data_IF_739187857884
#
_entry.id   IF_739187857884
#
_cell.length_a   1.000
_cell.length_b   1.000
_cell.length_c   1.000
_cell.angle_alpha   90.00
_cell.angle_beta   90.00
_cell.angle_gamma   90.00
#
_symmetry.space_group_name_H-M   'P 1'
#
loop_
_entity.id
_entity.type
_entity.pdbx_description
1 polymer ?
#
# COMPACT_ATOMS: atom_id res chain seq x y z
N UNK A 1 -20.13 57.94 -1.03
CA UNK A 1 -19.25 57.45 -2.01
C UNK A 1 -18.18 56.49 -1.41
N UNK A 2 -18.08 55.14 -1.44
CA UNK A 2 -17.70 54.09 -0.36
C UNK A 2 -16.28 53.82 -1.56
N UNK A 3 -15.12 53.14 -1.02
CA UNK A 3 -13.95 52.57 -1.33
C UNK A 3 -13.31 51.55 -0.39
N UNK A 4 -14.29 49.92 -0.05
CA UNK A 4 -13.01 49.16 0.89
C UNK A 4 -12.49 48.21 -0.10
N UNK A 5 -10.97 48.99 0.58
CA UNK A 5 -9.93 48.36 0.49
C UNK A 5 -9.96 46.72 1.08
N UNK A 6 -10.58 45.75 0.47
CA UNK A 6 -10.29 45.08 0.61
C UNK A 6 -9.07 43.88 0.10
N UNK A 7 -7.63 43.90 1.05
CA UNK A 7 -6.81 43.33 0.97
C UNK A 7 -6.89 42.13 1.10
N UNK A 8 -7.84 41.52 0.05
CA UNK A 8 -7.83 39.66 0.62
C UNK A 8 -6.25 39.17 0.04
N UNK A 9 -5.57 38.58 0.63
CA UNK A 9 -4.08 38.06 1.40
C UNK A 9 -4.80 36.87 1.09
N UNK A 10 -4.83 35.80 -0.41
CA UNK A 10 -5.21 34.45 -0.45
C UNK A 10 -4.37 33.96 0.52
N UNK A 11 -4.66 32.64 1.18
CA UNK A 11 -4.03 31.96 2.16
C UNK A 11 -3.37 31.05 0.92
N UNK A 12 -2.05 30.49 1.37
CA UNK A 12 -1.35 29.63 0.86
C UNK A 12 -1.35 27.81 1.78
N UNK A 13 -2.86 27.77 1.65
CA UNK A 13 -3.72 26.73 1.92
C UNK A 13 -3.44 25.52 1.39
N UNK A 14 -3.06 25.69 -0.23
CA UNK A 14 -2.88 24.01 -1.38
C UNK A 14 -1.68 23.10 -1.02
N UNK A 15 -0.97 23.93 -0.34
CA UNK A 15 0.92 23.41 -0.05
C UNK A 15 0.57 22.42 1.14
N UNK A 16 -0.06 22.78 1.69
CA UNK A 16 0.21 22.04 3.46
C UNK A 16 -0.81 20.85 2.86
N UNK A 17 -1.70 20.43 2.50
CA UNK A 17 -2.90 20.19 2.37
C UNK A 17 -2.33 18.82 1.31
N UNK A 18 -1.82 18.81 0.74
CA UNK A 18 -0.83 18.04 -0.49
C UNK A 18 0.40 17.26 0.12
N UNK A 19 1.07 18.33 0.99
CA UNK A 19 2.20 17.60 1.41
C UNK A 19 1.44 16.59 2.61
N UNK A 20 0.87 17.05 3.08
CA UNK A 20 0.00 15.83 4.40
C UNK A 20 -0.82 14.69 3.59
N UNK A 21 -0.90 14.63 2.51
CA UNK A 21 -1.61 13.84 2.27
C UNK A 21 -0.20 12.95 1.08
N UNK A 22 0.49 13.07 0.99
CA UNK A 22 1.73 12.35 0.42
C UNK A 22 2.63 11.85 1.53
N UNK A 23 2.91 12.30 2.50
CA UNK A 23 3.52 11.46 3.88
C UNK A 23 2.36 10.48 4.69
N UNK A 24 1.16 11.14 4.34
CA UNK A 24 -0.13 9.75 4.91
C UNK A 24 -0.04 8.97 4.16
N UNK A 25 0.05 8.95 2.38
CA UNK A 25 0.36 7.69 1.63
C UNK A 25 1.81 6.90 1.79
N UNK A 26 2.88 7.47 1.87
CA UNK A 26 3.96 7.19 2.27
C UNK A 26 4.15 6.11 3.42
N UNK A 27 3.23 6.68 4.61
CA UNK A 27 2.99 5.91 6.10
C UNK A 27 2.21 4.61 5.72
N UNK A 28 1.10 4.60 4.79
CA UNK A 28 0.52 3.58 4.19
C UNK A 28 0.50 2.47 3.38
N UNK A 29 1.87 2.73 2.52
CA UNK A 29 2.53 2.35 2.01
C UNK A 29 3.33 1.02 2.68
N UNK A 30 4.55 1.77 4.01
CA UNK A 30 5.20 1.40 4.24
C UNK A 30 5.06 0.31 4.99
N UNK A 31 3.45 0.24 5.77
CA UNK A 31 2.72 -0.58 6.45
C UNK A 31 2.02 -1.74 5.58
N UNK A 32 1.61 -1.30 4.22
CA UNK A 32 1.25 -2.58 3.28
C UNK A 32 2.50 -3.24 2.84
N UNK A 33 3.41 -2.86 2.75
CA UNK A 33 4.71 -3.66 2.49
C UNK A 33 5.46 -4.52 3.66
N UNK A 34 5.44 -3.58 4.83
CA UNK A 34 5.56 -4.73 6.22
C UNK A 34 4.55 -5.76 6.10
N UNK A 35 3.23 -5.87 5.85
CA UNK A 35 2.63 -6.55 5.93
C UNK A 35 2.62 -7.80 4.94
N UNK A 36 2.65 -7.49 3.68
CA UNK A 36 3.28 -8.16 2.55
C UNK A 36 4.70 -8.98 2.61
N UNK A 37 5.39 -8.51 3.36
CA UNK A 37 6.91 -9.20 3.78
C UNK A 37 6.31 -10.22 5.08
N UNK A 38 5.48 -9.84 5.98
CA UNK A 38 5.22 -10.80 7.04
C UNK A 38 4.14 -11.93 6.18
N UNK A 39 3.19 -11.41 5.36
CA UNK A 39 2.40 -12.98 4.90
C UNK A 39 3.31 -13.97 4.26
N UNK A 40 4.68 -13.01 3.35
CA UNK A 40 5.23 -13.87 2.51
C UNK A 40 6.37 -14.89 3.45
N UNK A 41 6.81 -14.29 4.47
CA UNK A 41 6.97 -15.24 5.36
C UNK A 41 6.82 -16.28 6.20
N UNK A 42 5.46 -16.07 6.51
CA UNK A 42 4.09 -16.97 7.49
C UNK A 42 3.65 -18.17 6.43
N UNK A 43 3.45 -17.32 5.33
CA UNK A 43 2.98 -18.82 4.03
C UNK A 43 4.36 -19.72 3.76
N UNK A 44 5.21 -19.12 3.86
CA UNK A 44 6.99 -19.77 3.64
C UNK A 44 6.85 -21.00 5.08
N UNK A 45 6.75 -20.18 6.20
CA UNK A 45 6.80 -21.47 7.17
C UNK A 45 5.59 -22.58 7.26
N UNK A 46 4.25 -21.65 6.60
CA UNK A 46 3.25 -22.78 6.82
C UNK A 46 3.20 -23.60 5.92
N UNK A 47 4.73 -23.42 4.45
CA UNK A 47 4.83 -24.44 3.78
C UNK A 47 5.89 -25.81 4.24
N UNK A 48 6.47 -25.16 5.01
CA UNK A 48 7.64 -25.95 5.76
C UNK A 48 6.57 -27.03 7.49
N UNK A 49 5.21 -26.59 7.21
CA UNK A 49 5.21 -27.85 8.22
C UNK A 49 3.50 -28.23 8.05
N UNK A 50 2.76 -27.81 6.69
CA UNK A 50 1.76 -28.41 6.51
C UNK A 50 1.69 -29.62 5.73
N UNK A 51 0.43 -30.10 5.33
CA UNK A 51 0.12 -31.37 5.02
C UNK A 51 0.18 -30.92 3.74
N UNK A 52 0.47 -32.29 2.50
CA UNK A 52 0.44 -32.62 1.34
C UNK A 52 -0.75 -32.00 0.59
N UNK A 53 -1.85 -32.30 1.35
CA UNK A 53 -3.41 -31.69 0.63
C UNK A 53 -3.65 -30.00 0.87
N UNK A 54 -2.93 -29.82 1.59
CA UNK A 54 -2.87 -28.22 2.05
C UNK A 54 -1.42 -27.16 1.29
N UNK A 55 -0.72 -27.84 0.46
CA UNK A 55 0.98 -27.60 0.64
C UNK A 55 0.13 -26.70 -1.35
N UNK A 56 -0.60 -27.49 -1.75
CA UNK A 56 -1.09 -26.76 -3.14
C UNK A 56 -1.78 -25.11 -3.22
N UNK A 57 -2.09 -25.11 -1.82
CA UNK A 57 -3.19 -24.02 -1.45
C UNK A 57 -2.36 -22.91 -0.83
N UNK A 58 -1.28 -23.54 -0.56
CA UNK A 58 -0.53 -22.59 0.24
C UNK A 58 0.49 -22.00 -0.73
N UNK A 59 1.02 -22.61 -1.59
CA UNK A 59 2.02 -22.03 -2.77
C UNK A 59 0.92 -21.37 -3.22
N UNK A 60 -0.14 -21.62 -3.72
CA UNK A 60 -0.75 -20.66 -4.16
C UNK A 60 -0.84 -19.53 -3.85
N UNK A 61 -1.30 -19.47 -2.77
CA UNK A 61 -0.85 -18.14 -1.90
C UNK A 61 -0.14 -17.46 -1.35
N UNK A 62 1.04 -18.12 -1.66
CA UNK A 62 2.34 -17.28 -1.71
C UNK A 62 2.77 -17.15 -3.13
N UNK A 63 2.68 -17.63 -3.99
CA UNK A 63 2.42 -16.98 -5.34
C UNK A 63 1.71 -15.63 -5.88
N UNK A 64 0.81 -15.50 -5.14
CA UNK A 64 -0.10 -14.32 -4.97
C UNK A 64 0.31 -13.54 -3.97
N UNK A 65 1.07 -13.71 -2.93
CA UNK A 65 1.83 -12.93 -2.03
C UNK A 65 3.38 -12.11 -2.69
N UNK A 66 3.42 -13.05 -3.14
CA UNK A 66 4.80 -12.54 -4.50
C UNK A 66 4.89 -11.59 -5.46
N UNK A 67 3.74 -12.11 -5.90
CA UNK A 67 2.88 -11.46 -7.47
C UNK A 67 3.36 -9.53 -6.58
N UNK A 68 1.93 -9.56 -5.52
CA UNK A 68 1.75 -8.17 -5.24
C UNK A 68 3.36 -7.67 -4.70
N UNK A 69 4.41 -8.63 -4.11
CA UNK A 69 5.81 -8.02 -3.32
C UNK A 69 6.37 -7.24 -4.83
N UNK A 70 6.75 -8.62 -5.84
CA UNK A 70 7.44 -8.16 -6.80
C UNK A 70 7.06 -7.35 -8.22
N UNK A 71 6.01 -7.13 -8.08
CA UNK A 71 5.34 -6.60 -9.28
C UNK A 71 4.71 -5.37 -8.80
N UNK A 72 3.58 -5.39 -7.79
CA UNK A 72 3.06 -4.39 -7.64
C UNK A 72 3.27 -3.40 -6.70
N UNK A 73 4.49 -3.62 -6.17
CA UNK A 73 4.82 -2.49 -4.72
C UNK A 73 6.04 -2.18 -5.28
N UNK A 74 6.71 -2.54 -6.18
CA UNK A 74 7.88 -1.51 -6.42
C UNK A 74 7.42 -0.61 -7.18
N UNK A 75 6.30 -0.86 -8.52
CA UNK A 75 5.80 0.09 -9.14
C UNK A 75 5.49 1.06 -8.38
N UNK A 76 4.07 0.98 -7.14
CA UNK A 76 4.24 1.38 -6.44
C UNK A 76 5.24 2.58 -5.64
N UNK A 77 6.24 2.10 -4.99
CA UNK A 77 7.05 3.05 -4.29
C UNK A 77 7.31 4.04 -5.54
N UNK A 78 7.91 3.45 -6.76
CA UNK A 78 8.44 4.31 -7.71
C UNK A 78 7.58 5.59 -7.65
N UNK A 79 6.37 5.14 -8.12
CA UNK A 79 5.07 6.34 -8.56
C UNK A 79 4.98 7.29 -7.38
N UNK A 80 5.37 6.86 -6.33
CA UNK A 80 5.45 7.78 -4.92
C UNK A 80 6.87 8.94 -4.90
N UNK A 81 6.99 7.94 -4.96
CA UNK A 81 8.86 9.12 -5.32
C UNK A 81 8.99 9.96 -6.48
N UNK A 82 8.52 9.67 -7.54
CA UNK A 82 8.37 10.46 -8.60
C UNK A 82 7.26 11.28 -7.99
N UNK A 83 6.28 11.17 -7.15
CA UNK A 83 5.49 12.21 -6.74
C UNK A 83 5.92 13.09 -5.74
N UNK A 84 7.05 12.56 -4.97
CA UNK A 84 7.76 13.58 -3.68
C UNK A 84 8.48 14.36 -4.36
N UNK A 85 9.19 13.79 -4.90
CA UNK A 85 10.32 14.60 -6.42
C UNK A 85 9.58 16.15 -7.16
N UNK A 86 8.55 15.54 -7.35
CA UNK A 86 7.32 17.03 -8.15
C UNK A 86 6.89 17.63 -6.98
N UNK A 87 5.91 17.59 -5.42
CA UNK A 87 5.60 17.91 -4.59
C UNK A 87 7.22 19.13 -4.26
N UNK A 88 8.18 18.41 -4.14
CA UNK A 88 9.32 18.77 -3.21
C UNK A 88 9.61 19.90 -4.22
N UNK A 89 9.77 20.25 -5.56
CA UNK A 89 10.24 21.26 -7.14
C UNK A 89 9.03 22.17 -6.83
N UNK A 90 7.78 22.25 -6.17
CA UNK A 90 7.23 23.91 -6.03
C UNK A 90 6.51 23.41 -7.51
N UNK A 91 6.52 22.25 -7.80
CA UNK A 91 5.22 21.96 -9.12
C UNK A 91 3.98 22.27 -8.97
N UNK A 92 2.92 23.29 -9.42
CA UNK A 92 2.00 23.48 -9.42
C UNK A 92 0.95 21.88 -9.28
N UNK A 93 -0.50 22.20 -7.99
CA UNK A 93 -0.98 21.37 -7.34
C UNK A 93 -1.68 20.07 -8.59
N UNK A 94 -1.83 21.00 -9.72
CA UNK A 94 -2.90 20.76 -10.43
C UNK A 94 -2.21 19.82 -11.68
N UNK A 95 -0.93 19.81 -11.62
CA UNK A 95 -0.07 18.59 -12.58
C UNK A 95 0.46 17.44 -12.09
N UNK A 96 0.21 17.40 -11.06
CA UNK A 96 0.64 15.72 -10.16
C UNK A 96 -0.52 15.49 -9.22
N UNK A 97 -1.59 16.20 -9.36
CA UNK A 97 -3.03 15.82 -8.81
C UNK A 97 -3.58 14.60 -9.02
N UNK A 98 -3.35 14.63 -10.65
CA UNK A 98 -3.54 12.56 -11.23
C UNK A 98 -3.00 11.97 -10.96
N UNK A 99 -1.57 12.01 -10.66
CA UNK A 99 -0.78 10.99 -9.98
C UNK A 99 -0.87 10.42 -9.03
N UNK A 100 -1.20 11.79 -8.22
CA UNK A 100 -1.53 11.58 -6.35
C UNK A 100 -2.76 10.31 -6.63
N UNK A 101 -3.69 10.96 -7.39
CA UNK A 101 -5.22 10.30 -7.20
C UNK A 101 -4.64 8.27 -8.04
N UNK A 102 -3.86 8.38 -8.98
CA UNK A 102 -3.42 6.96 -9.94
C UNK A 102 -2.82 6.42 -8.28
N UNK A 103 -1.79 6.92 -7.77
CA UNK A 103 -1.22 6.25 -6.60
C UNK A 103 -1.90 5.98 -5.60
N UNK A 104 -2.88 6.79 -5.28
CA UNK A 104 -3.92 6.40 -4.05
C UNK A 104 -4.69 4.99 -4.60
N UNK A 105 -5.16 4.92 -5.66
CA UNK A 105 -6.05 4.08 -6.42
C UNK A 105 -5.45 2.65 -6.13
N UNK A 106 -4.10 3.08 -6.69
CA UNK A 106 -3.32 1.59 -6.86
C UNK A 106 -3.12 1.12 -6.00
N UNK A 107 -2.53 2.07 -4.63
CA UNK A 107 -2.56 1.58 -3.07
C UNK A 107 -4.34 1.07 -2.46
N UNK A 108 -5.02 1.28 -3.04
CA UNK A 108 -6.34 0.38 -2.82
C UNK A 108 -6.67 -0.53 -2.99
N UNK A 109 -6.19 -0.70 -4.52
CA UNK A 109 -6.15 -2.12 -4.95
C UNK A 109 -5.34 -3.18 -4.19
N UNK A 110 -3.96 -3.17 -3.83
CA UNK A 110 -3.15 -3.59 -3.35
C UNK A 110 -3.57 -3.94 -1.86
N UNK A 111 -3.96 -3.00 -1.22
CA UNK A 111 -4.59 -3.47 0.14
C UNK A 111 -5.46 -4.09 0.05
N UNK A 112 -6.75 -3.77 -0.59
CA UNK A 112 -7.99 -5.09 -1.37
C UNK A 112 -7.63 -6.38 -1.24
N UNK A 113 -6.25 -6.76 -1.96
CA UNK A 113 -5.50 -7.67 -2.61
C UNK A 113 -5.04 -8.60 -1.15
N UNK A 114 -4.18 -7.33 -0.55
CA UNK A 114 -3.63 -7.63 0.59
C UNK A 114 -4.96 -8.50 1.54
N UNK A 115 -5.77 -7.62 1.68
CA UNK A 115 -6.80 -8.17 2.78
C UNK A 115 -6.96 -9.43 2.45
N UNK A 116 -7.63 -9.79 1.04
CA UNK A 116 -8.14 -10.78 0.56
C UNK A 116 -7.58 -12.03 1.04
N UNK A 117 -5.75 -11.52 0.35
CA UNK A 117 -5.08 -12.56 0.98
C UNK A 117 -5.04 -12.94 2.57
N UNK A 118 -5.46 -12.24 3.57
CA UNK A 118 -5.26 -12.33 5.24
C UNK A 118 -6.61 -12.77 5.25
N UNK A 119 -7.48 -12.54 5.09
CA UNK A 119 -8.97 -13.15 5.17
C UNK A 119 -8.24 -15.19 4.73
N UNK A 120 -8.29 -15.18 3.77
CA UNK A 120 -7.86 -16.27 3.03
C UNK A 120 -7.02 -17.38 3.75
N UNK A 121 -5.60 -16.65 4.70
CA UNK A 121 -4.33 -17.21 5.51
C UNK A 121 -5.77 -17.48 6.82
N UNK A 122 -5.69 -16.23 7.31
CA UNK A 122 -6.83 -16.34 8.56
C UNK A 122 -7.97 -17.71 8.46
N UNK A 123 -8.76 -17.90 7.45
CA UNK A 123 -9.69 -18.99 7.28
C UNK A 123 -9.14 -20.14 7.50
N UNK A 124 -7.96 -20.64 6.32
CA UNK A 124 -6.91 -21.30 6.35
C UNK A 124 -5.93 -22.05 7.54
N UNK A 125 -5.59 -20.75 8.01
CA UNK A 125 -4.56 -21.34 9.10
C UNK A 125 -4.78 -22.12 10.57
N UNK A 126 -6.31 -22.30 11.03
CA UNK A 126 -6.32 -23.39 11.72
C UNK A 126 -6.18 -24.51 11.11
N UNK A 127 -6.48 -24.66 9.66
CA UNK A 127 -6.81 -26.24 9.17
C UNK A 127 -5.10 -26.54 8.63
N UNK A 128 -3.96 -25.45 8.13
CA UNK A 128 -2.76 -25.22 8.05
C UNK A 128 -1.86 -25.95 8.89
N UNK A 129 -1.83 -25.45 10.00
CA UNK A 129 -0.53 -25.52 11.31
C UNK A 129 -1.03 -26.61 11.87
N UNK A 130 -0.27 -28.35 11.71
CA UNK A 130 -0.72 -28.88 11.81
C UNK A 130 0.79 -28.31 13.34
N UNK A 131 0.35 -28.03 14.49
CA UNK A 131 1.26 -28.02 15.83
C UNK A 131 1.35 -29.50 16.07
N UNK A 132 2.25 -30.56 15.67
CA UNK A 132 2.65 -31.15 16.37
C UNK A 132 3.72 -30.93 17.49
N UNK A 133 2.88 -30.93 18.92
CA UNK A 133 3.86 -30.93 19.79
C UNK A 133 4.65 -32.39 20.79
N UNK A 134 5.69 -31.98 19.80
CA UNK A 134 6.36 -33.37 20.29
C UNK A 134 6.40 -32.70 22.04
#
# INVERSE_FOLDING_TARGET
>A
MGTIQSSATLPPLVSTTAITTVESLEKKIERVGADLRFYHQLLGWCLLGCREDKRRVIEQMREEANALRDREWPSLSEKLSRLKVKTGNGTAPSRWYGSLLETQHHLHRLDDALNTLKEKVQGGFGEFVHISIW
#
